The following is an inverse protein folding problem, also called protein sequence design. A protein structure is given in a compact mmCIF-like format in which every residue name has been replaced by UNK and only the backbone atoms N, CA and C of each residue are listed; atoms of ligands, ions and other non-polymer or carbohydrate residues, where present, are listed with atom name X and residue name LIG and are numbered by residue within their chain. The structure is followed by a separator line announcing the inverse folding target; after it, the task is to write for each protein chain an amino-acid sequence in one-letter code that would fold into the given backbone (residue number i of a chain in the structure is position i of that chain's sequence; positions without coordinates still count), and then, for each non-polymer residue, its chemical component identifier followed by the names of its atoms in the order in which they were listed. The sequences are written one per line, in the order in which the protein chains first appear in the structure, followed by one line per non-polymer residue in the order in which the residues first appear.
data_IF_609638491581
#
_entry.id   IF_609638491581
#
_cell.length_a   1.000
_cell.length_b   1.000
_cell.length_c   1.000
_cell.angle_alpha   90.00
_cell.angle_beta   90.00
_cell.angle_gamma   90.00
#
_symmetry.space_group_name_H-M   'P 1'
#
loop_
_entity.id
_entity.type
_entity.pdbx_description
1 polymer ?
#
# COMPACT_ATOMS: atom_id res chain seq x y z
N UNK A 1 4.07 -8.57 13.28
CA UNK A 1 3.34 -7.34 13.11
C UNK A 1 4.43 -5.85 12.91
N UNK A 2 5.86 -5.67 13.40
CA UNK A 2 6.81 -4.91 13.46
C UNK A 2 7.80 -5.00 11.96
N UNK A 3 7.67 -5.89 11.77
CA UNK A 3 8.50 -6.38 9.95
C UNK A 3 7.57 -5.94 8.86
N UNK A 4 6.18 -6.12 9.15
CA UNK A 4 5.64 -5.67 7.75
C UNK A 4 5.75 -4.04 8.03
N UNK A 5 5.70 -3.41 9.21
CA UNK A 5 5.54 -2.23 8.88
C UNK A 5 6.79 -1.10 8.58
N UNK A 6 7.70 -2.18 9.47
CA UNK A 6 9.55 -1.79 8.53
C UNK A 6 9.30 -1.56 7.37
N UNK A 7 8.82 -2.77 6.44
CA UNK A 7 8.82 -2.81 4.90
C UNK A 7 8.09 -1.97 4.43
N UNK A 8 6.88 -1.73 5.04
CA UNK A 8 5.87 -0.56 4.14
C UNK A 8 6.56 0.94 4.72
N UNK A 9 7.42 1.08 5.66
CA UNK A 9 8.11 2.01 5.52
C UNK A 9 9.14 2.27 4.71
N UNK A 10 9.96 1.60 4.28
CA UNK A 10 10.95 1.47 3.40
C UNK A 10 10.55 2.17 2.04
N UNK A 11 9.08 1.39 1.13
CA UNK A 11 8.53 1.40 0.22
C UNK A 11 7.49 2.88 0.43
N UNK A 12 7.39 3.50 1.22
CA UNK A 12 7.34 4.91 1.47
C UNK A 12 8.40 5.44 1.36
N UNK A 13 9.20 5.82 2.09
CA UNK A 13 10.36 6.64 1.88
C UNK A 13 11.47 6.58 0.47
N UNK A 14 11.38 5.01 -0.19
CA UNK A 14 11.15 5.11 -1.75
C UNK A 14 10.45 6.24 -2.70
N UNK A 15 8.82 6.00 -2.70
CA UNK A 15 8.05 6.86 -3.05
C UNK A 15 8.38 8.39 -2.74
N UNK A 16 8.58 8.66 -1.50
CA UNK A 16 8.68 10.38 -1.47
C UNK A 16 10.28 10.80 -1.88
N UNK A 17 11.59 9.75 -1.76
CA UNK A 17 12.90 10.39 -2.05
C UNK A 17 12.96 9.60 -3.28
N UNK A 18 12.58 9.28 -3.81
CA UNK A 18 12.77 8.67 -5.66
C UNK A 18 11.95 8.41 -6.34
N UNK A 19 10.43 9.36 -6.81
CA UNK A 19 9.47 8.92 -7.02
C UNK A 19 9.34 7.98 -8.71
N UNK A 20 10.18 8.67 -9.43
CA UNK A 20 10.48 8.22 -10.86
C UNK A 20 11.15 6.41 -10.85
N UNK A 21 12.30 6.25 -9.83
CA UNK A 21 13.32 5.22 -9.96
C UNK A 21 12.31 3.77 -9.73
N UNK A 22 12.92 2.92 -10.82
CA UNK A 22 12.43 1.73 -10.65
C UNK A 22 12.93 0.80 -8.97
N UNK A 23 11.84 -0.15 -8.53
CA UNK A 23 12.40 -0.35 -7.22
C UNK A 23 13.55 -1.51 -7.41
N UNK A 24 13.89 -1.69 -6.81
CA UNK A 24 15.22 -2.53 -6.16
C UNK A 24 14.56 -3.64 -5.95
N UNK A 25 15.64 -4.86 -5.70
CA UNK A 25 15.32 -5.92 -5.45
C UNK A 25 14.81 -6.22 -4.46
N UNK A 26 15.30 -5.07 -3.41
CA UNK A 26 14.90 -5.07 -1.80
C UNK A 26 13.53 -4.41 -2.09
N UNK A 27 12.58 -3.59 -2.59
CA UNK A 27 11.58 -3.30 -2.45
C UNK A 27 10.71 -4.22 -2.93
N UNK A 28 11.06 -5.11 -4.15
CA UNK A 28 10.29 -6.34 -4.36
C UNK A 28 10.20 -7.01 -3.40
N UNK A 29 11.30 -7.52 -2.43
CA UNK A 29 11.24 -8.38 -1.18
C UNK A 29 10.36 -8.11 -0.47
N UNK A 30 10.52 -6.81 0.15
CA UNK A 30 9.99 -5.74 1.09
C UNK A 30 8.11 -6.03 0.67
N UNK A 31 7.73 -5.86 -0.62
CA UNK A 31 6.09 -6.20 -1.03
C UNK A 31 5.93 -7.59 -0.93
N UNK A 32 6.82 -8.89 -1.39
CA UNK A 32 6.23 -10.22 -0.87
C UNK A 32 6.19 -9.77 0.47
N UNK A 33 7.52 -9.96 1.00
CA UNK A 33 7.11 -9.87 2.71
C UNK A 33 5.61 -9.47 3.27
N UNK A 34 5.24 -8.12 2.95
CA UNK A 34 4.39 -7.53 3.16
C UNK A 34 2.84 -8.47 2.95
N UNK A 35 2.98 -9.11 1.28
CA UNK A 35 1.89 -9.81 1.03
C UNK A 35 1.93 -11.22 1.63
N UNK A 36 2.88 -12.02 2.02
CA UNK A 36 3.02 -13.06 2.81
C UNK A 36 2.57 -13.28 4.02
N UNK A 37 2.72 -11.74 4.74
CA UNK A 37 2.70 -12.06 6.55
C UNK A 37 1.00 -11.56 6.23
N UNK A 38 0.66 -10.48 5.44
CA UNK A 38 -0.79 -10.38 5.36
C UNK A 38 -1.74 -11.59 5.07
N UNK A 39 -1.60 -12.47 3.65
CA UNK A 39 -1.62 -13.38 3.75
C UNK A 39 -2.10 -14.36 4.98
N UNK A 40 -0.27 -14.74 5.73
CA UNK A 40 -0.87 -15.49 6.94
C UNK A 40 -1.66 -15.17 8.11
N UNK A 41 -1.78 -13.49 7.88
CA UNK A 41 -2.23 -13.34 9.54
C UNK A 41 -3.73 -12.64 9.16
N UNK A 42 -4.21 -12.98 7.82
CA UNK A 42 -5.63 -13.13 7.66
C UNK A 42 -6.58 -14.38 7.96
N UNK A 43 -5.73 -15.25 7.40
CA UNK A 43 -5.38 -17.24 7.62
C UNK A 43 -5.65 -17.44 9.09
N UNK A 44 -5.02 -16.92 10.09
CA UNK A 44 -4.86 -16.94 11.35
C UNK A 44 -6.34 -16.17 11.91
N UNK A 45 -6.41 -14.63 12.01
CA UNK A 45 -7.61 -13.91 12.60
C UNK A 45 -8.03 -12.90 11.82
N UNK A 46 -8.77 -12.60 10.53
CA UNK A 46 -9.19 -11.48 9.49
C UNK A 46 -8.72 -9.95 10.29
N UNK A 47 -9.55 -10.12 12.03
CA UNK A 47 -9.73 -8.92 12.80
C UNK A 47 -8.29 -8.08 13.18
N UNK A 48 -7.36 -8.56 12.95
CA UNK A 48 -5.75 -8.38 12.87
C UNK A 48 -5.00 -7.60 11.68
N UNK A 49 -6.03 -7.77 10.64
CA UNK A 49 -5.90 -6.41 9.77
C UNK A 49 -5.68 -5.10 9.77
N UNK A 50 -6.56 -4.98 10.80
CA UNK A 50 -6.74 -3.39 11.56
C UNK A 50 -5.10 -2.96 11.57
N UNK A 51 -4.25 -3.74 12.44
CA UNK A 51 -3.23 -3.35 12.39
C UNK A 51 -2.20 -3.33 11.11
N UNK A 52 -2.38 -3.89 9.89
CA UNK A 52 -2.08 -3.95 8.97
C UNK A 52 -2.01 -2.95 8.07
N UNK A 53 -2.90 -1.82 8.29
CA UNK A 53 -4.16 -1.09 7.08
C UNK A 53 -2.65 -0.37 6.35
N UNK A 54 -1.86 0.19 7.01
CA UNK A 54 -0.73 0.78 6.50
C UNK A 54 0.42 0.18 5.23
N UNK A 55 0.77 -1.25 6.15
CA UNK A 55 1.45 -1.95 5.12
C UNK A 55 0.73 -2.68 4.11
N UNK A 56 -1.17 -2.73 3.89
CA UNK A 56 -2.03 -3.50 2.91
C UNK A 56 -1.50 -2.72 1.67
N UNK A 57 -1.89 -1.16 2.69
CA UNK A 57 -1.85 0.14 1.80
C UNK A 57 -0.34 0.03 0.21
N UNK A 58 0.41 0.38 1.30
CA UNK A 58 2.11 -0.02 0.31
C UNK A 58 2.15 -0.58 -0.28
N UNK A 59 1.84 -2.50 -0.19
CA UNK A 59 1.71 -3.66 -0.89
C UNK A 59 1.12 -3.60 -1.74
N UNK A 60 -0.05 -2.51 -1.78
CA UNK A 60 -0.73 -2.41 -3.43
C UNK A 60 -0.65 -1.79 -3.95
N UNK A 61 -0.48 -0.57 -3.92
CA UNK A 61 -0.22 0.55 -4.86
C UNK A 61 1.48 0.24 -5.17
N UNK A 62 2.53 -0.59 -4.61
CA UNK A 62 3.84 -1.26 -5.42
C UNK A 62 3.48 -2.42 -6.08
N UNK A 63 2.72 -3.49 -5.60
CA UNK A 63 2.48 -4.65 -6.59
C UNK A 63 2.42 -4.86 -8.04
N UNK A 64 3.17 -5.24 -8.48
CA UNK A 64 2.88 -5.53 -10.27
C UNK A 64 1.88 -7.11 -10.52
N UNK A 65 1.80 -7.43 -9.49
CA UNK A 65 0.91 -8.28 -9.87
C UNK A 65 -0.62 -8.15 -9.65
N UNK A 66 -1.56 -8.30 -10.43
CA UNK A 66 -2.74 -7.46 -10.66
C UNK A 66 -3.56 -8.02 -9.33
N UNK A 67 -3.44 -9.70 -9.55
CA UNK A 67 -4.12 -10.58 -8.52
C UNK A 67 -3.92 -10.42 -6.87
N UNK A 68 -3.01 -10.32 -6.91
CA UNK A 68 -2.29 -9.67 -5.45
C UNK A 68 -2.88 -7.93 -5.01
N UNK A 69 -2.50 -7.25 -5.97
CA UNK A 69 -3.35 -5.93 -5.80
C UNK A 69 -4.60 -6.09 -5.51
N UNK A 70 -5.52 -6.71 -6.21
CA UNK A 70 -6.89 -6.83 -6.56
C UNK A 70 -7.33 -7.32 -4.99
N UNK A 71 -6.70 -8.51 -4.44
CA UNK A 71 -7.11 -9.01 -3.34
C UNK A 71 -6.20 -8.16 -2.15
N UNK A 72 -5.74 -7.28 -1.90
CA UNK A 72 -4.92 -5.99 -0.83
C UNK A 72 -6.13 -5.14 -0.88
N UNK A 73 -6.27 -4.70 -1.98
CA UNK A 73 -7.43 -3.88 -2.53
C UNK A 73 -8.44 -3.87 -1.86
N UNK A 74 -9.14 -5.56 -1.76
CA UNK A 74 -10.55 -5.82 -0.62
C UNK A 74 -10.29 -6.20 0.35
N UNK A 75 -9.23 -6.03 0.97
CA UNK A 75 -8.91 -5.97 2.47
C UNK A 75 -8.61 -4.70 2.85
N UNK A 76 -8.51 -3.58 2.58
CA UNK A 76 -8.71 -2.43 3.18
C UNK A 76 -9.81 -2.09 2.40
N UNK A 77 -10.42 -2.73 2.08
CA UNK A 77 -12.05 -1.72 1.49
C UNK A 77 -12.78 -2.29 2.97
N UNK A 78 -12.58 -3.46 3.53
CA UNK A 78 -13.33 -3.95 4.31
C UNK A 78 -12.71 -3.63 5.75
N UNK A 79 -11.41 -2.85 5.45
CA UNK A 79 -11.26 -1.91 6.68
C UNK A 79 -12.25 -0.62 7.02
N UNK A 80 -12.07 0.44 5.82
CA UNK A 80 -13.03 1.08 5.61
C UNK A 80 -14.17 1.41 6.82
N UNK A 81 -14.72 0.82 7.20
CA UNK A 81 -16.01 0.22 7.90
C UNK A 81 -15.29 0.51 9.64
N UNK A 82 -14.06 0.75 9.81
CA UNK A 82 -14.09 0.59 11.36
C UNK A 82 -13.43 1.59 12.07
N UNK A 83 -12.40 2.81 11.04
CA UNK A 83 -11.88 3.88 11.24
C UNK A 83 -11.98 4.78 10.36
N UNK A 84 -11.82 6.11 10.12
CA UNK A 84 -11.79 7.06 9.17
C UNK A 84 -10.39 6.94 8.39
N UNK A 85 -9.65 6.57 9.38
CA UNK A 85 -8.27 7.10 8.84
C UNK A 85 -7.85 5.18 8.11
N UNK A 86 -8.87 4.54 8.20
CA UNK A 86 -8.78 3.41 7.50
C UNK A 86 -9.83 3.80 5.69
N UNK A 87 -10.73 4.26 5.77
CA UNK A 87 -11.38 4.80 4.59
C UNK A 87 -10.09 5.88 4.31
N UNK A 88 -9.91 6.98 4.70
CA UNK A 88 -9.11 7.60 3.90
C UNK A 88 -7.40 7.28 3.02
N UNK A 89 -6.96 5.99 4.04
CA UNK A 89 -5.81 5.18 3.53
C UNK A 89 -6.41 4.90 2.25
N UNK A 90 -7.43 3.85 1.95
CA UNK A 90 -7.89 3.45 1.19
C UNK A 90 -8.59 3.78 0.04
N UNK A 91 -8.94 5.27 0.34
CA UNK A 91 -9.14 6.11 -1.16
C UNK A 91 -7.81 6.66 -1.17
N UNK A 92 -7.07 7.10 -0.69
CA UNK A 92 -5.79 7.34 -1.17
C UNK A 92 -4.64 6.54 -2.40
N UNK A 93 -5.35 5.04 -1.79
CA UNK A 93 -4.40 4.07 -2.69
C UNK A 93 -5.47 3.87 -3.86
N UNK A 94 -7.21 4.05 -3.82
CA UNK A 94 -7.50 4.02 -5.11
C UNK A 94 -6.79 5.06 -6.18
N UNK A 95 -6.90 5.86 -5.52
CA UNK A 95 -5.88 7.23 -6.42
C UNK A 95 -4.95 7.08 -6.90
N UNK A 96 -3.90 6.63 -6.14
CA UNK A 96 -2.65 6.59 -6.30
C UNK A 96 -2.62 5.22 -7.51
N UNK A 97 -3.68 4.39 -7.50
CA UNK A 97 -3.48 3.25 -8.60
C UNK A 97 -4.08 3.49 -9.98
N UNK A 98 -5.00 4.53 -10.06
CA UNK A 98 -5.65 5.60 -11.11
C UNK A 98 -4.84 6.04 -11.75
N UNK A 99 -4.04 6.76 -10.88
CA UNK A 99 -2.90 7.89 -11.49
C UNK A 99 -2.45 7.21 -12.08
N UNK A 100 -1.22 6.06 -11.72
CA UNK A 100 -0.27 4.90 -12.08
C UNK A 100 -1.12 4.30 -13.31
N UNK A 101 -2.58 4.09 -13.86
CA UNK A 101 -3.05 3.22 -14.68
C UNK A 101 -3.16 4.43 -15.31
N UNK A 102 -3.36 5.48 -15.65
CA UNK A 102 -3.69 6.16 -16.33
C UNK A 102 -2.18 6.54 -17.42
N UNK A 103 -0.95 6.32 -16.52
CA UNK A 103 0.23 6.93 -17.12
C UNK A 103 1.26 6.06 -17.22
N UNK A 104 0.54 4.61 -17.67
CA UNK A 104 1.18 3.47 -18.36
C UNK A 104 2.13 2.83 -17.63
N UNK A 105 1.65 2.91 -16.48
CA UNK A 105 2.96 1.91 -15.47
C UNK A 105 3.85 3.30 -14.81
N UNK A 106 4.08 4.17 -15.05
CA UNK A 106 4.74 5.45 -14.29
C UNK A 106 4.26 5.83 -13.45
N UNK A 107 4.98 5.36 -11.62
CA UNK A 107 4.43 5.15 -10.53
C UNK A 107 4.12 6.71 -10.38
N UNK A 108 3.30 6.80 -9.76
CA UNK A 108 2.71 8.42 -9.18
C UNK A 108 3.04 9.15 -8.10
N UNK A 109 3.39 10.02 -8.09
CA UNK A 109 4.04 11.09 -7.21
C UNK A 109 2.95 10.68 -5.68
N UNK A 110 3.55 10.23 -4.84
CA UNK A 110 2.93 10.00 -4.21
C UNK A 110 2.71 11.29 -2.97
N UNK A 111 4.30 11.67 -3.14
CA UNK A 111 4.41 12.98 -2.39
C UNK A 111 3.93 14.02 -2.72
N UNK A 112 3.35 14.43 -3.73
CA UNK A 112 2.48 15.50 -4.38
C UNK A 112 1.28 15.24 -3.68
N UNK A 113 0.79 14.19 -3.92
CA UNK A 113 -0.42 13.50 -3.32
C UNK A 113 -0.86 14.05 -2.25
N UNK A 114 0.39 13.52 -0.92
CA UNK A 114 -0.14 13.46 0.25
C UNK A 114 -0.16 15.23 0.50
N UNK A 115 0.73 15.78 0.04
CA UNK A 115 0.56 16.97 0.36
C UNK A 115 -0.58 18.17 -0.16
N UNK A 116 -1.19 17.46 -1.52
CA UNK A 116 -2.12 18.22 -1.69
C UNK A 116 -3.67 17.91 -0.70
N UNK A 117 -3.54 16.73 -0.30
CA UNK A 117 -4.78 16.51 0.64
C UNK A 117 -4.17 16.88 2.06
N UNK A 118 -3.02 17.24 2.48
CA UNK A 118 -2.73 17.93 4.08
C UNK A 118 -2.95 19.54 4.01
N UNK A 119 -3.29 20.26 2.64
CA UNK A 119 -3.51 21.79 2.64
C UNK A 119 -4.82 22.06 2.38
N UNK A 120 -5.98 20.67 2.60
CA UNK A 120 -7.13 20.95 2.97
C UNK A 120 -7.75 21.08 4.30
#
# INVERSE_FOLDING_TARGET
MGVSLFYAHVLFHRRLLNPPGPPSKFHDLAVTNIIEMTKKQYESDPRLMRRLHWPILMAAIETKDASHREWLQDRLTDLRQFHSEYLWASEIADEILSRQDASNGIYADVAALLRQRSGR
#
